data_IF_897151960518
#
_entry.id   IF_897151960518
#
_cell.length_a   1.000
_cell.length_b   1.000
_cell.length_c   1.000
_cell.angle_alpha   90.00
_cell.angle_beta   90.00
_cell.angle_gamma   90.00
#
_symmetry.space_group_name_H-M   'P 1'
#
loop_
_entity.id
_entity.type
_entity.pdbx_description
1 polymer ?
#
# COMPACT_ATOMS: atom_id res chain seq x y z
N UNK A 1 10.57 -15.95 -0.33
CA UNK A 1 11.48 -14.72 -0.68
C UNK A 1 10.78 -13.82 -1.77
N UNK A 2 9.54 -12.83 -1.54
CA UNK A 2 9.05 -11.76 -2.65
C UNK A 2 9.92 -11.04 -3.53
N UNK A 3 11.85 -10.77 -3.26
CA UNK A 3 12.58 -10.67 -4.41
C UNK A 3 13.00 -11.86 -5.22
N UNK A 4 12.47 -13.15 -5.21
CA UNK A 4 12.83 -14.07 -6.53
C UNK A 4 11.07 -14.34 -7.25
N UNK A 5 11.30 -13.90 -8.23
CA UNK A 5 10.54 -14.56 -9.39
C UNK A 5 9.98 -15.86 -8.98
N UNK A 6 10.95 -17.09 -9.32
CA UNK A 6 10.79 -18.09 -9.17
C UNK A 6 9.84 -18.54 -7.93
N UNK A 7 10.18 -17.94 -7.11
CA UNK A 7 9.06 -18.21 -5.91
C UNK A 7 7.89 -18.03 -5.91
N UNK A 8 7.89 -16.69 -5.78
CA UNK A 8 6.53 -15.72 -6.43
C UNK A 8 5.56 -16.50 -7.78
N UNK A 9 5.80 -16.33 -8.68
CA UNK A 9 5.33 -16.61 -10.23
C UNK A 9 4.61 -17.55 -9.48
N UNK A 10 4.82 -19.51 -9.23
CA UNK A 10 3.77 -20.16 -9.21
C UNK A 10 2.85 -20.56 -8.10
N UNK A 11 3.19 -19.24 -6.69
CA UNK A 11 1.97 -18.89 -5.44
C UNK A 11 0.56 -17.89 -6.18
N UNK A 12 0.99 -17.67 -7.48
CA UNK A 12 -0.11 -16.91 -8.24
C UNK A 12 -1.40 -17.64 -9.18
N UNK A 13 -0.65 -18.78 -9.78
CA UNK A 13 -1.38 -19.43 -11.14
C UNK A 13 -3.01 -20.02 -10.06
N UNK A 14 -3.72 -19.75 -10.75
CA UNK A 14 -5.20 -19.79 -10.65
C UNK A 14 -6.00 -19.04 -9.77
N UNK A 15 -4.66 -17.88 -9.29
CA UNK A 15 -5.11 -16.79 -8.15
C UNK A 15 -6.28 -15.54 -8.75
N UNK A 16 -7.46 -14.74 -8.15
CA UNK A 16 -8.26 -14.02 -8.83
C UNK A 16 -7.92 -12.88 -7.96
N UNK A 17 -7.22 -12.70 -6.98
CA UNK A 17 -7.21 -11.46 -6.09
C UNK A 17 -5.39 -11.71 -5.41
N UNK A 18 -4.40 -10.60 -5.17
CA UNK A 18 -3.76 -10.89 -4.29
C UNK A 18 -3.84 -9.72 -3.49
N UNK A 19 -3.76 -10.14 -1.81
CA UNK A 19 -3.56 -9.23 -1.02
C UNK A 19 -2.24 -8.85 -0.37
N UNK A 20 -0.89 -7.97 -1.11
CA UNK A 20 -0.12 -8.02 -0.35
C UNK A 20 0.87 -6.53 0.57
N UNK A 21 0.76 -7.48 1.63
CA UNK A 21 1.44 -7.06 2.90
C UNK A 21 2.97 -7.04 2.88
N UNK A 22 3.52 -7.90 2.01
CA UNK A 22 4.84 -8.47 2.49
C UNK A 22 5.83 -7.24 1.98
N UNK A 23 6.87 -6.90 3.09
CA UNK A 23 7.90 -5.59 2.64
C UNK A 23 8.63 -5.95 4.03
N UNK A 24 9.91 -5.20 4.07
CA UNK A 24 10.79 -4.92 4.88
C UNK A 24 10.08 -3.43 5.39
N UNK A 25 9.75 -2.99 6.44
CA UNK A 25 8.37 -2.45 6.94
C UNK A 25 8.98 -0.96 7.60
N UNK A 26 10.15 -0.87 8.30
CA UNK A 26 10.84 0.30 8.57
C UNK A 26 12.16 1.17 7.64
N UNK A 27 12.36 1.95 8.33
CA UNK A 27 13.12 2.91 7.69
C UNK A 27 14.38 2.30 7.71
N UNK A 28 15.07 2.13 6.70
CA UNK A 28 16.57 1.32 6.24
C UNK A 28 17.71 1.80 5.56
N UNK A 29 18.62 1.31 5.58
CA UNK A 29 19.20 1.80 3.96
C UNK A 29 18.94 1.12 3.20
N UNK A 30 18.95 1.75 1.96
CA UNK A 30 19.05 1.39 0.72
C UNK A 30 18.57 0.15 -0.03
N UNK A 31 20.14 -0.71 0.41
CA UNK A 31 20.24 -1.82 -0.04
C UNK A 31 19.61 -2.68 0.71
N UNK A 32 18.84 -2.45 2.02
CA UNK A 32 17.84 -3.60 2.81
C UNK A 32 16.79 -3.43 2.15
N UNK A 33 16.10 -2.08 1.59
CA UNK A 33 15.16 -2.30 1.08
C UNK A 33 14.83 -2.45 -0.25
N UNK A 34 15.93 -2.58 -0.88
CA UNK A 34 15.97 -2.36 -2.03
C UNK A 34 15.20 -4.25 -3.13
N UNK A 35 15.88 -5.19 -2.28
CA UNK A 35 14.99 -6.65 -2.92
C UNK A 35 13.95 -6.78 -2.46
N UNK A 36 13.49 -6.49 -0.84
CA UNK A 36 12.12 -6.26 -0.26
C UNK A 36 10.92 -5.68 -1.27
N UNK A 37 11.43 -4.39 -1.11
CA UNK A 37 10.00 -3.78 -1.28
C UNK A 37 10.59 -2.92 -2.62
N UNK A 38 11.59 -3.16 -3.58
CA UNK A 38 11.28 -2.42 -5.22
C UNK A 38 11.11 -3.66 -5.83
N UNK A 39 12.21 -5.22 -5.77
CA UNK A 39 12.59 -5.68 -6.43
C UNK A 39 11.08 -7.42 -6.21
N UNK A 40 10.73 -7.21 -4.81
CA UNK A 40 9.78 -7.74 -4.80
C UNK A 40 8.28 -7.01 -4.83
N UNK A 41 7.90 -5.88 -5.08
CA UNK A 41 6.74 -5.00 -5.81
C UNK A 41 6.70 -5.35 -6.93
N UNK A 42 7.53 -5.39 -7.64
CA UNK A 42 8.06 -5.53 -9.11
C UNK A 42 7.31 -7.29 -9.37
N UNK A 43 8.31 -7.68 -8.58
CA UNK A 43 7.87 -9.19 -8.98
C UNK A 43 6.10 -9.69 -8.85
N UNK A 44 5.42 -9.06 -7.42
CA UNK A 44 4.03 -9.76 -7.47
C UNK A 44 3.28 -9.09 -8.28
N UNK A 45 3.71 -7.58 -9.15
CA UNK A 45 3.24 -7.19 -9.76
C UNK A 45 2.88 -7.70 -11.24
N UNK A 46 4.15 -8.52 -12.03
CA UNK A 46 4.58 -8.83 -12.85
C UNK A 46 3.95 -10.02 -12.50
N UNK A 47 4.22 -10.90 -11.92
CA UNK A 47 3.79 -12.48 -11.76
C UNK A 47 1.63 -12.25 -12.10
N UNK A 48 1.52 -11.32 -11.06
CA UNK A 48 0.16 -10.83 -11.43
C UNK A 48 -0.02 -10.77 -12.79
N UNK A 49 0.33 -10.09 -13.40
CA UNK A 49 0.60 -9.97 -15.11
C UNK A 49 0.21 -11.19 -16.28
N UNK A 50 1.69 -12.15 -15.45
CA UNK A 50 1.61 -13.61 -16.15
C UNK A 50 0.20 -14.37 -15.39
N UNK A 51 -0.29 -14.16 -15.04
CA UNK A 51 -1.42 -15.20 -14.50
C UNK A 51 -2.40 -14.64 -14.58
N UNK A 52 -2.66 -13.30 -15.23
CA UNK A 52 -4.06 -12.88 -15.28
C UNK A 52 -5.04 -12.39 -13.87
N UNK A 53 -4.04 -12.19 -12.68
CA UNK A 53 -4.63 -11.52 -11.49
C UNK A 53 -5.48 -10.01 -11.59
N UNK A 54 -6.57 -10.66 -11.04
CA UNK A 54 -7.56 -9.32 -11.69
C UNK A 54 -7.80 -8.20 -10.50
N UNK A 55 -6.62 -8.44 -9.69
CA UNK A 55 -6.67 -7.40 -8.68
C UNK A 55 -5.67 -7.29 -7.35
N UNK A 56 -4.94 -6.71 -7.36
CA UNK A 56 -3.84 -6.65 -6.13
C UNK A 56 -4.18 -5.28 -5.18
N UNK A 57 -4.03 -5.62 -3.73
CA UNK A 57 -4.44 -4.96 -3.21
C UNK A 57 -2.96 -4.93 -2.25
N UNK A 58 -2.66 -3.48 -2.26
CA UNK A 58 -1.13 -3.18 -1.66
C UNK A 58 -1.03 -2.06 -0.36
N UNK A 59 -0.19 -3.30 0.52
CA UNK A 59 -0.08 -2.39 1.75
C UNK A 59 1.22 -1.24 1.35
N UNK A 60 1.03 -0.15 1.14
CA UNK A 60 1.18 1.31 1.24
C UNK A 60 1.38 2.43 2.54
N UNK A 61 1.77 2.79 2.55
CA UNK A 61 2.19 3.74 3.62
C UNK A 61 2.18 5.21 3.71
N UNK A 62 1.55 5.83 5.09
CA UNK A 62 1.66 7.12 4.82
C UNK A 62 3.06 7.88 4.89
N UNK A 63 4.28 7.56 4.73
CA UNK A 63 5.52 7.37 4.25
C UNK A 63 5.62 8.17 3.01
N UNK A 64 4.58 7.39 1.96
CA UNK A 64 5.03 7.85 0.83
C UNK A 64 4.30 9.73 0.27
N UNK A 65 3.45 10.29 1.53
CA UNK A 65 3.64 11.63 1.49
C UNK A 65 3.53 12.74 3.22
N UNK A 66 4.69 11.21 3.59
CA UNK A 66 5.48 11.99 5.15
C UNK A 66 6.25 13.18 5.13
N UNK A 67 6.70 13.87 3.72
CA UNK A 67 7.15 15.60 4.19
C UNK A 67 6.34 16.42 3.59
N UNK A 68 4.62 15.87 4.05
CA UNK A 68 3.74 17.17 4.33
C UNK A 68 3.76 17.41 5.89
N UNK A 69 3.03 18.96 5.74
CA UNK A 69 3.23 19.38 7.31
C UNK A 69 2.15 18.70 8.16
N UNK A 70 2.68 18.45 8.96
CA UNK A 70 1.53 17.48 10.27
C UNK A 70 0.35 17.75 10.47
N UNK A 71 0.14 19.25 10.84
CA UNK A 71 -0.83 20.20 10.80
C UNK A 71 -2.13 20.05 9.51
N UNK A 72 -1.51 19.54 8.54
CA UNK A 72 -2.36 19.91 7.11
C UNK A 72 -3.20 18.58 7.40
N UNK A 73 -4.52 18.76 6.84
CA UNK A 73 -5.21 17.37 6.40
C UNK A 73 -5.12 17.51 4.96
N UNK A 74 -4.15 16.39 4.47
CA UNK A 74 -4.04 15.99 3.05
C UNK A 74 -5.05 15.05 2.32
N UNK A 75 -5.81 14.57 1.44
CA UNK A 75 -6.40 14.48 0.75
C UNK A 75 -5.51 13.15 0.03
N UNK A 76 -6.13 12.17 -0.91
CA UNK A 76 -5.59 11.25 -1.66
C UNK A 76 -4.66 11.61 -2.83
N UNK A 77 -5.00 12.73 -3.42
CA UNK A 77 -4.93 13.25 -4.59
C UNK A 77 -3.04 13.85 -4.89
N UNK A 78 -2.64 14.18 -3.42
CA UNK A 78 -1.59 15.24 -3.31
C UNK A 78 -0.23 13.90 -3.75
N UNK A 79 0.65 15.10 -4.70
CA UNK A 79 1.30 13.88 -4.91
C UNK A 79 2.61 13.55 -4.13
N UNK A 80 3.16 12.60 -4.92
CA UNK A 80 4.62 11.73 -3.69
C UNK A 80 4.90 12.67 -3.18
N UNK A 81 5.59 12.98 -1.82
CA UNK A 81 6.93 13.45 -0.71
C UNK A 81 7.28 12.27 -0.05
N UNK A 82 8.04 11.76 -0.14
CA UNK A 82 8.54 10.77 1.01
C UNK A 82 9.44 11.27 2.04
N UNK A 83 9.51 10.60 3.01
CA UNK A 83 10.34 11.23 4.04
C UNK A 83 11.19 10.33 4.29
N UNK A 84 11.64 9.70 3.92
CA UNK A 84 12.54 8.21 3.95
C UNK A 84 12.78 6.93 2.54
N UNK A 85 13.36 6.11 2.24
CA UNK A 85 13.71 5.05 1.55
C UNK A 85 12.67 4.46 1.53
N UNK A 86 12.00 3.53 2.38
CA UNK A 86 11.06 3.10 2.91
C UNK A 86 9.69 3.63 2.26
N UNK A 87 9.48 5.06 2.23
CA UNK A 87 8.89 5.74 2.08
C UNK A 87 8.55 5.93 -0.08
N UNK A 88 9.80 6.55 0.01
CA UNK A 88 10.04 6.36 -1.61
C UNK A 88 9.92 4.89 -2.38
N UNK A 89 10.08 3.74 -1.55
CA UNK A 89 9.68 2.52 -2.10
C UNK A 89 8.33 2.23 -2.13
N UNK A 90 7.64 2.72 -1.32
CA UNK A 90 6.15 2.86 -1.59
C UNK A 90 5.20 3.41 -2.54
N UNK A 91 6.06 4.76 -2.60
CA UNK A 91 5.96 5.51 -3.63
C UNK A 91 6.18 4.77 -5.33
N UNK A 92 7.12 4.44 -5.72
CA UNK A 92 7.52 3.04 -6.58
C UNK A 92 6.45 2.60 -6.65
N UNK A 93 6.13 1.81 -5.29
CA UNK A 93 4.88 0.56 -5.69
C UNK A 93 3.33 1.08 -6.33
N UNK A 94 2.99 2.45 -5.98
CA UNK A 94 1.86 2.85 -6.19
C UNK A 94 2.05 3.34 -7.62
N UNK A 95 3.25 4.10 -8.06
CA UNK A 95 3.35 4.47 -9.54
C UNK A 95 3.19 3.18 -10.33
N UNK A 96 4.22 2.10 -9.80
CA UNK A 96 3.70 0.44 -10.72
C UNK A 96 2.42 0.04 -10.93
N UNK A 97 2.11 0.40 -9.60
CA UNK A 97 0.39 0.19 -9.10
C UNK A 97 -0.64 0.59 -10.51
N UNK A 98 -0.30 1.73 -10.56
CA UNK A 98 -1.02 2.56 -11.46
C UNK A 98 -0.70 2.14 -13.08
N UNK A 99 0.67 1.99 -12.97
CA UNK A 99 1.01 1.48 -14.67
C UNK A 99 0.45 0.61 -15.03
N UNK A 100 0.55 -0.64 -14.19
CA UNK A 100 -0.22 -2.20 -14.45
C UNK A 100 -1.77 -1.78 -14.61
N UNK A 101 -2.12 -1.04 -14.01
CA UNK A 101 -3.68 -0.65 -14.23
C UNK A 101 -3.93 -0.35 -15.67
N UNK A 102 -2.77 1.19 -16.02
CA UNK A 102 -3.19 1.52 -17.25
C UNK A 102 -3.01 0.49 -18.30
N UNK A 103 -1.85 -0.06 -18.01
CA UNK A 103 -1.31 -0.83 -19.23
C UNK A 103 -2.09 -1.94 -19.31
N UNK A 104 -2.59 -2.93 -18.24
CA UNK A 104 -2.80 -4.21 -18.25
C UNK A 104 -3.91 -4.49 -17.83
N UNK A 105 -4.75 -3.49 -17.48
CA UNK A 105 -6.30 -3.57 -16.48
C UNK A 105 -6.50 -4.67 -15.24
N UNK A 106 -4.93 -4.68 -14.37
CA UNK A 106 -4.83 -5.33 -13.46
C UNK A 106 -5.54 -3.99 -12.23
N UNK A 107 -6.66 -3.96 -11.80
CA UNK A 107 -6.78 -3.32 -10.33
C UNK A 107 -5.74 -3.14 -9.12
N UNK A 108 -5.82 -2.19 -8.59
CA UNK A 108 -5.10 -1.87 -7.78
C UNK A 108 -5.63 -0.99 -6.12
N UNK A 109 -5.68 -1.51 -5.28
CA UNK A 109 -5.85 -0.67 -4.32
C UNK A 109 -4.56 -0.54 -3.43
N UNK A 110 -4.08 0.88 -3.32
CA UNK A 110 -3.43 1.03 -2.73
C UNK A 110 -3.96 1.79 -1.07
N UNK A 111 -3.42 0.84 -0.33
CA UNK A 111 -3.65 1.15 1.29
C UNK A 111 -2.74 2.24 1.71
N UNK A 112 -2.66 3.72 2.00
CA UNK A 112 -1.59 4.12 2.76
C UNK A 112 -1.80 4.04 3.97
N UNK A 113 -1.21 2.85 4.79
CA UNK A 113 -1.65 2.76 5.77
C UNK A 113 -0.55 3.76 7.15
N UNK A 114 -1.32 4.57 7.85
CA UNK A 114 -0.87 5.18 8.75
C UNK A 114 0.14 4.49 10.21
N UNK A 115 -0.96 4.20 11.20
CA UNK A 115 -0.12 3.47 12.16
C UNK A 115 -1.00 2.18 12.60
N UNK A 116 -0.81 1.02 12.55
CA UNK A 116 -1.37 -0.26 12.50
C UNK A 116 -0.64 -1.18 13.77
N UNK A 117 -0.23 -0.37 14.76
CA UNK A 117 0.45 -0.87 15.91
C UNK A 117 -0.04 -0.75 17.23
N UNK A 118 0.51 -1.16 18.62
CA UNK A 118 -0.39 -1.30 19.59
C UNK A 118 -0.07 0.66 19.95
N UNK A 119 -1.09 1.01 20.62
CA UNK A 119 -1.21 2.39 20.96
C UNK A 119 -0.72 2.67 22.08
N UNK A 120 0.51 3.47 22.67
CA UNK A 120 1.12 3.75 23.41
C UNK A 120 0.97 5.30 24.44
N UNK A 121 0.30 6.16 23.07
CA UNK A 121 0.07 6.94 23.63
C UNK A 121 -0.78 7.86 22.90
N UNK A 122 -1.88 8.88 23.64
CA UNK A 122 -2.78 10.05 23.56
C UNK A 122 -2.12 10.29 21.81
N UNK A 123 -1.36 10.99 21.50
CA UNK A 123 -0.84 11.52 20.25
C UNK A 123 -0.88 10.56 18.88
N UNK A 124 -0.65 9.08 19.13
CA UNK A 124 -0.85 8.37 18.36
C UNK A 124 -2.47 7.36 17.95
N UNK A 125 -3.08 8.01 18.64
CA UNK A 125 -4.86 7.94 18.53
C UNK A 125 -4.97 8.73 17.12
N UNK A 126 -4.81 10.12 16.83
CA UNK A 126 -4.97 10.34 15.54
C UNK A 126 -4.23 9.86 13.88
N UNK A 127 -3.45 8.96 14.21
CA UNK A 127 -2.99 7.96 12.94
C UNK A 127 -3.74 6.63 13.27
N UNK A 128 -4.05 6.32 14.40
CA UNK A 128 -4.31 5.03 14.45
C UNK A 128 -5.45 4.08 13.42
N UNK A 129 -4.89 2.76 13.24
CA UNK A 129 -5.70 1.80 12.29
C UNK A 129 -6.00 1.17 13.37
N UNK A 130 -7.31 0.63 14.12
CA UNK A 130 -7.42 -0.81 14.56
C UNK A 130 -7.37 -1.81 13.75
N UNK A 131 -6.46 -3.21 14.11
CA UNK A 131 -7.04 -4.53 13.41
C UNK A 131 -8.34 -4.48 12.63
N UNK A 132 -9.50 -4.37 13.22
CA UNK A 132 -10.67 -3.92 12.67
C UNK A 132 -10.92 -3.68 11.71
N UNK A 133 -10.56 -2.36 11.73
CA UNK A 133 -10.68 -1.34 10.79
C UNK A 133 -9.95 -1.57 9.49
N UNK A 134 -8.62 -2.46 9.75
CA UNK A 134 -7.77 -2.94 8.50
C UNK A 134 -8.76 -4.11 8.21
N UNK A 135 -9.14 -5.15 8.54
CA UNK A 135 -9.85 -6.67 8.56
C UNK A 135 -11.10 -5.44 7.55
N UNK A 136 -11.89 -4.52 7.78
CA UNK A 136 -12.41 -4.45 7.14
C UNK A 136 -12.51 -3.33 5.89
N UNK A 137 -11.12 -2.81 5.80
CA UNK A 137 -10.48 -1.80 4.50
C UNK A 137 -10.25 -2.94 3.23
N UNK A 138 -9.53 -4.09 3.88
CA UNK A 138 -9.50 -5.54 2.93
C UNK A 138 -10.55 -5.92 2.48
N UNK A 139 -11.18 -6.68 3.09
CA UNK A 139 -12.27 -7.23 2.89
C UNK A 139 -13.76 -5.83 1.91
N UNK A 140 -13.62 -4.86 1.86
CA UNK A 140 -14.18 -3.64 1.16
C UNK A 140 -13.27 -3.79 -0.20
N UNK A 141 -11.79 -4.27 -0.11
CA UNK A 141 -11.29 -3.70 -1.19
C UNK A 141 -11.44 -5.09 -2.41
N UNK A 142 -11.83 -6.30 -1.63
CA UNK A 142 -11.78 -7.74 -1.78
C UNK A 142 -13.14 -7.75 -2.62
N UNK A 143 -14.70 -7.00 -1.59
CA UNK A 143 -15.80 -7.23 -2.30
C UNK A 143 -16.26 -6.03 -3.26
N UNK A 144 -15.90 -5.05 -3.07
CA UNK A 144 -15.93 -3.72 -4.34
C UNK A 144 -16.35 -4.52 -5.62
N UNK A 145 -17.06 -4.78 -6.52
CA UNK A 145 -17.00 -5.29 -7.65
C UNK A 145 -15.99 -4.75 -8.49
N UNK A 146 -15.17 -3.35 -8.58
CA UNK A 146 -14.55 -2.81 -9.41
C UNK A 146 -14.17 -1.34 -8.72
N UNK A 147 -12.72 -1.33 -8.56
CA UNK A 147 -11.80 -0.63 -7.88
C UNK A 147 -11.21 0.42 -8.97
N UNK A 148 -10.65 -0.11 -10.05
CA UNK A 148 -9.95 0.70 -11.10
C UNK A 148 -8.19 0.48 -10.00
N UNK A 149 -7.85 2.11 -10.64
CA UNK A 149 -7.02 2.35 -9.56
C UNK A 149 -7.15 3.16 -8.25
N UNK A 150 -6.97 2.86 -7.29
CA UNK A 150 -7.48 3.35 -6.12
C UNK A 150 -6.31 3.76 -5.01
N UNK A 151 -6.56 4.65 -4.37
CA UNK A 151 -5.01 4.96 -3.55
C UNK A 151 -6.54 5.48 -1.98
N UNK A 152 -6.23 5.03 -0.59
CA UNK A 152 -7.21 5.20 0.01
C UNK A 152 -5.96 5.03 1.60
N UNK A 153 -6.15 6.25 2.34
CA UNK A 153 -5.58 6.07 3.80
C UNK A 153 -6.28 5.19 4.53
N UNK A 154 -5.31 4.34 4.96
CA UNK A 154 -5.49 3.34 6.21
C UNK A 154 -5.76 4.12 7.93
N UNK A 155 -6.75 4.39 7.88
CA UNK A 155 -6.90 4.77 9.42
C UNK A 155 -8.01 4.71 9.53
N UNK A 156 -8.43 4.84 11.03
CA UNK A 156 -9.47 4.42 12.20
C UNK A 156 -10.34 6.17 11.91
N UNK A 157 -11.74 5.94 12.24
CA UNK A 157 -12.60 6.85 12.36
C UNK A 157 -11.91 7.74 13.88
N UNK A 158 -10.78 8.25 13.46
CA UNK A 158 -10.13 9.12 15.30
C UNK A 158 -10.58 10.33 15.15
N UNK A 159 -10.61 11.10 16.42
CA UNK A 159 -11.09 12.61 16.36
C UNK A 159 -9.85 13.63 15.72
N UNK A 160 -8.99 13.11 15.60
CA UNK A 160 -7.62 14.59 14.93
C UNK A 160 -6.68 13.28 13.96
N UNK A 161 -8.01 12.92 12.84
CA UNK A 161 -7.52 11.99 11.61
C UNK A 161 -6.68 13.49 10.78
N UNK A 162 -5.88 13.42 10.72
CA UNK A 162 -4.39 14.40 9.66
C UNK A 162 -4.84 13.95 8.29
N UNK A 163 -5.77 12.90 7.64
CA UNK A 163 -5.82 12.59 6.58
C UNK A 163 -6.92 12.48 6.25
N UNK A 164 -7.59 12.84 4.78
CA UNK A 164 -8.41 12.75 4.38
C UNK A 164 -8.80 11.88 2.98
N UNK A 165 -10.11 11.24 3.04
CA UNK A 165 -10.58 10.25 1.94
C UNK A 165 -12.09 10.54 1.27
N UNK A 166 -11.90 11.69 1.09
CA UNK A 166 -13.71 12.44 0.79
C UNK A 166 -13.06 12.88 -1.35
N UNK A 167 -12.04 12.33 -1.15
CA UNK A 167 -11.95 12.94 -3.00
C UNK A 167 -12.37 12.02 -3.76
#
# INVERSE_FOLDING_TARGET
DIGEMDEIEPLLENTDMVVHFGAYVDEAPFEKLLRPNFIGAYNIWEAARRHNVRRVIYASSIHAVGMYPKNENIGISVPHRPDNFYGLAKCFAEDLARMYWEKCGIEAVCLRILSCAQVTSTRALGSWLSYDDLIQLVLRAVETPTTEFSIIYGVSNNDRNPVNNDE
#
